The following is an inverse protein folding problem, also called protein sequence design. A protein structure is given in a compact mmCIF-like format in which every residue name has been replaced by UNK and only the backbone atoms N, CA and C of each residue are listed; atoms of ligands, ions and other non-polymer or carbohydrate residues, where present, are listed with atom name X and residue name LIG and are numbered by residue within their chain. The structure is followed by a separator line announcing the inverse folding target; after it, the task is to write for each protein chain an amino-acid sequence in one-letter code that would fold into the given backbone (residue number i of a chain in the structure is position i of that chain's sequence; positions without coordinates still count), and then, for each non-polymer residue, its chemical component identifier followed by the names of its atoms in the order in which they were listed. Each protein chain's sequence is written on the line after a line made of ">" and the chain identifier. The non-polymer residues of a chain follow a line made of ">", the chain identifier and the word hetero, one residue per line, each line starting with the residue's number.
data_IF_526170681088
#
_entry.id   IF_526170681088
#
_cell.length_a   1.000
_cell.length_b   1.000
_cell.length_c   1.000
_cell.angle_alpha   90.00
_cell.angle_beta   90.00
_cell.angle_gamma   90.00
#
_symmetry.space_group_name_H-M   'P 1'
#
loop_
_entity.id
_entity.type
_entity.pdbx_description
1 polymer ?
#
# COMPACT_ATOMS: atom_id res chain seq x y z
N UNK A 1 -27.39 24.05 14.46
CA UNK A 1 -27.22 25.80 14.85
C UNK A 1 -27.86 26.35 13.37
N UNK A 2 -27.22 26.27 12.48
CA UNK A 2 -27.83 26.86 10.88
C UNK A 2 -29.42 26.96 11.17
N UNK A 3 -29.73 25.62 11.45
CA UNK A 3 -31.36 25.32 11.11
C UNK A 3 -31.94 26.34 11.82
N UNK A 4 -31.77 26.59 13.55
CA UNK A 4 -32.24 27.68 14.45
C UNK A 4 -32.15 28.70 14.12
N UNK A 5 -30.96 29.35 13.54
CA UNK A 5 -30.92 30.58 12.97
C UNK A 5 -32.00 30.86 11.92
N UNK A 6 -31.85 29.80 10.97
CA UNK A 6 -33.28 30.00 10.09
C UNK A 6 -34.34 30.02 10.38
N UNK A 7 -34.77 29.66 11.17
CA UNK A 7 -35.78 29.73 12.37
C UNK A 7 -36.38 30.80 12.83
N UNK A 8 -35.56 31.42 13.62
CA UNK A 8 -35.22 32.68 13.82
C UNK A 8 -35.11 34.05 12.91
N UNK A 9 -34.65 34.19 11.76
CA UNK A 9 -34.76 34.90 11.08
C UNK A 9 -36.29 34.67 10.31
N UNK A 10 -36.51 33.71 10.32
CA UNK A 10 -38.16 33.51 9.76
C UNK A 10 -39.16 33.96 10.37
N UNK A 11 -38.84 34.36 11.98
CA UNK A 11 -39.53 34.28 13.22
C UNK A 11 -39.05 35.91 13.26
N UNK A 12 -38.16 36.65 12.59
CA UNK A 12 -38.05 38.06 13.11
C UNK A 12 -38.86 38.55 11.28
N UNK A 13 -38.66 38.24 10.40
CA UNK A 13 -39.28 38.56 9.47
C UNK A 13 -40.63 38.47 9.35
N UNK A 14 -41.57 37.54 10.16
CA UNK A 14 -42.94 36.84 10.12
C UNK A 14 -42.71 35.52 9.18
N UNK A 15 -43.83 34.78 10.20
CA UNK A 15 -43.57 33.25 9.07
C UNK A 15 -44.19 33.13 8.79
N UNK A 16 -44.13 32.75 7.45
CA UNK A 16 -45.16 32.94 5.92
C UNK A 16 -45.32 34.24 5.43
N UNK A 17 -44.29 35.04 5.60
CA UNK A 17 -44.44 36.11 4.72
C UNK A 17 -44.18 36.47 3.66
N UNK A 18 -42.83 35.67 3.28
CA UNK A 18 -42.21 35.48 2.09
C UNK A 18 -42.36 33.98 1.54
N UNK A 19 -41.71 33.66 0.01
CA UNK A 19 -41.22 32.26 -0.07
C UNK A 19 -40.18 32.06 0.28
N UNK A 20 -39.26 32.59 1.08
CA UNK A 20 -38.55 32.09 1.89
C UNK A 20 -38.49 31.59 2.87
N UNK A 21 -39.30 32.34 3.81
CA UNK A 21 -39.17 32.07 5.33
C UNK A 21 -39.86 30.68 5.39
N UNK A 22 -39.93 30.09 7.12
CA UNK A 22 -40.60 29.46 7.27
C UNK A 22 -42.24 29.59 6.98
N UNK A 23 -42.96 28.69 6.90
CA UNK A 23 -44.36 28.83 6.07
C UNK A 23 -45.47 28.20 7.57
N UNK A 24 -44.58 27.75 8.66
CA UNK A 24 -45.89 27.45 9.22
C UNK A 24 -46.51 26.23 9.50
N UNK A 25 -46.50 25.21 8.25
CA UNK A 25 -46.89 24.36 7.65
C UNK A 25 -45.81 22.94 8.57
N UNK A 26 -46.02 21.84 9.06
CA UNK A 26 -45.67 20.91 9.49
C UNK A 26 -44.44 21.56 10.43
N UNK A 27 -43.50 20.33 10.86
CA UNK A 27 -42.49 20.05 11.70
C UNK A 27 -41.61 21.50 11.58
N UNK A 28 -41.46 22.31 12.03
CA UNK A 28 -40.56 23.53 12.12
C UNK A 28 -39.14 23.01 12.08
N UNK A 29 -38.53 22.22 13.02
CA UNK A 29 -37.50 21.27 12.87
C UNK A 29 -36.76 20.51 11.45
N UNK A 30 -37.59 19.98 11.32
CA UNK A 30 -37.10 19.34 9.80
C UNK A 30 -37.29 20.08 8.69
N UNK A 31 -38.30 20.86 8.41
CA UNK A 31 -37.98 21.87 7.69
C UNK A 31 -36.98 22.54 7.73
N UNK A 32 -36.57 23.45 8.55
CA UNK A 32 -35.58 24.41 8.78
C UNK A 32 -34.02 24.00 8.53
N UNK A 33 -34.14 22.40 9.44
CA UNK A 33 -32.84 21.37 9.06
C UNK A 33 -33.11 20.95 7.36
N UNK A 34 -33.86 20.56 6.81
CA UNK A 34 -33.84 20.39 5.33
C UNK A 34 -32.95 21.93 4.46
N UNK A 35 -33.00 22.84 4.92
CA UNK A 35 -32.83 24.40 4.55
C UNK A 35 -31.72 24.44 4.71
N UNK A 36 -31.14 24.11 6.14
CA UNK A 36 -29.79 24.41 6.45
C UNK A 36 -29.33 23.34 5.76
N UNK A 37 -29.41 21.89 5.80
CA UNK A 37 -28.33 20.69 5.14
C UNK A 37 -28.38 21.53 3.79
N UNK A 38 -29.54 21.63 3.19
CA UNK A 38 -29.52 22.33 1.07
C UNK A 38 -28.16 23.08 1.33
N UNK A 39 -28.25 24.23 2.14
CA UNK A 39 -27.66 25.64 2.08
C UNK A 39 -26.12 24.82 2.13
N UNK A 40 -26.00 24.21 2.96
CA UNK A 40 -24.73 23.71 3.68
C UNK A 40 -24.27 22.92 2.93
N UNK A 41 -24.96 21.70 1.67
CA UNK A 41 -24.30 21.02 0.92
C UNK A 41 -24.26 21.91 -0.82
N UNK A 42 -24.71 23.01 -0.43
CA UNK A 42 -24.53 24.05 -1.80
C UNK A 42 -25.74 23.31 -3.09
N UNK A 43 -26.89 22.33 -2.75
CA UNK A 43 -28.24 21.84 -3.41
C UNK A 43 -28.89 22.96 -3.55
N UNK A 44 -29.21 23.47 -4.60
CA UNK A 44 -29.99 24.87 -5.30
C UNK A 44 -31.50 24.17 -5.12
N UNK A 45 -32.22 24.89 -5.85
CA UNK A 45 -33.94 24.62 -5.23
C UNK A 45 -34.22 24.90 -3.93
N UNK A 46 -33.93 26.14 -3.59
CA UNK A 46 -34.54 26.95 -2.48
C UNK A 46 -34.88 28.38 -3.01
N UNK A 47 -36.23 28.61 -2.10
CA UNK A 47 -37.14 29.78 -2.80
C UNK A 47 -35.93 30.94 -2.76
N UNK A 48 -36.27 31.81 -4.09
CA UNK A 48 -35.84 33.00 -4.05
C UNK A 48 -35.65 33.85 -3.03
N UNK A 49 -34.69 34.39 -2.31
CA UNK A 49 -34.91 35.48 -1.24
C UNK A 49 -35.27 36.87 -1.90
N UNK A 50 -36.14 37.25 -1.40
CA UNK A 50 -36.98 38.92 -2.10
C UNK A 50 -36.58 40.03 -0.92
N UNK A 51 -35.99 39.97 0.35
CA UNK A 51 -35.69 40.87 1.50
C UNK A 51 -34.23 41.46 1.25
N UNK A 52 -33.54 42.45 1.70
CA UNK A 52 -32.26 42.54 1.89
C UNK A 52 -32.10 41.75 2.34
N UNK A 53 -32.50 41.27 3.68
CA UNK A 53 -32.17 40.61 4.96
C UNK A 53 -32.15 39.05 4.42
N UNK A 54 -32.86 38.55 3.69
CA UNK A 54 -33.09 37.12 3.31
C UNK A 54 -31.42 36.91 2.40
N UNK A 55 -31.58 38.17 1.70
CA UNK A 55 -30.06 37.90 0.70
C UNK A 55 -29.06 38.13 1.52
N UNK A 56 -28.87 38.82 2.26
CA UNK A 56 -27.83 39.16 3.35
C UNK A 56 -27.34 37.54 3.71
N UNK A 57 -28.78 37.27 4.62
CA UNK A 57 -28.31 36.06 5.22
C UNK A 57 -28.08 34.61 4.48
N UNK A 58 -28.74 34.67 3.62
CA UNK A 58 -28.18 33.44 2.44
C UNK A 58 -26.99 33.10 2.14
N UNK A 59 -26.84 34.39 1.50
CA UNK A 59 -24.79 34.66 1.21
C UNK A 59 -23.89 34.26 2.27
N UNK A 60 -24.45 34.76 3.07
CA UNK A 60 -23.90 34.09 4.48
C UNK A 60 -23.37 33.21 4.53
N UNK A 61 -24.88 31.96 4.33
CA UNK A 61 -24.88 30.89 4.87
C UNK A 61 -24.49 30.12 3.21
N UNK A 62 -24.21 30.33 2.27
CA UNK A 62 -23.27 29.99 1.46
C UNK A 62 -22.03 30.16 1.33
N UNK A 63 -21.59 31.10 2.09
CA UNK A 63 -20.17 31.13 2.07
C UNK A 63 -19.66 29.79 3.04
N UNK A 64 -20.45 30.01 4.63
CA UNK A 64 -19.97 28.96 5.27
C UNK A 64 -20.17 27.78 4.95
N UNK A 65 -21.14 27.42 4.00
CA UNK A 65 -21.36 25.88 3.68
C UNK A 65 -19.96 25.78 2.82
N UNK A 66 -19.95 26.45 1.82
CA UNK A 66 -18.41 26.42 0.97
C UNK A 66 -17.08 25.95 1.69
N UNK A 67 -16.83 27.10 3.03
CA UNK A 67 -15.82 27.00 3.79
C UNK A 67 -15.57 25.64 4.37
N UNK A 68 -16.98 24.99 4.91
CA UNK A 68 -17.29 24.25 5.86
C UNK A 68 -17.23 22.74 4.53
N UNK A 69 -17.70 22.69 3.74
CA UNK A 69 -17.74 21.47 1.88
C UNK A 69 -15.99 21.55 2.22
N UNK A 70 -15.31 23.20 1.74
CA UNK A 70 -13.88 22.33 1.73
C UNK A 70 -12.83 21.99 2.28
N UNK A 71 -13.23 22.35 3.66
CA UNK A 71 -12.41 22.21 4.92
C UNK A 71 -12.85 20.35 4.88
N UNK A 72 -14.22 19.88 4.95
CA UNK A 72 -14.61 18.27 5.15
C UNK A 72 -13.38 17.47 3.48
N UNK A 73 -13.53 18.24 2.53
CA UNK A 73 -12.99 17.66 0.98
C UNK A 73 -11.77 17.36 1.61
N UNK A 74 -10.73 18.68 2.36
CA UNK A 74 -9.21 18.72 2.74
C UNK A 74 -9.06 17.24 3.38
N UNK A 75 -9.80 17.27 4.51
CA UNK A 75 -9.81 16.01 5.63
C UNK A 75 -10.28 15.13 4.93
N UNK A 76 -10.81 15.09 4.16
CA UNK A 76 -11.15 12.94 3.53
C UNK A 76 -10.10 13.02 2.29
N UNK A 77 -9.24 14.15 1.70
CA UNK A 77 -8.08 13.61 0.87
C UNK A 77 -6.47 12.98 2.11
N UNK A 78 -6.54 14.31 3.04
CA UNK A 78 -5.47 13.52 3.98
C UNK A 78 -5.71 12.47 4.88
N UNK A 79 -6.69 11.84 4.79
CA UNK A 79 -7.59 10.33 5.25
C UNK A 79 -7.19 9.51 4.11
N UNK A 80 -7.61 9.30 3.00
CA UNK A 80 -7.40 8.62 1.74
C UNK A 80 -6.05 8.95 1.32
N UNK A 81 -5.30 9.44 1.91
CA UNK A 81 -3.85 9.81 1.32
C UNK A 81 -2.96 8.80 2.42
N UNK A 82 -3.01 9.22 3.85
CA UNK A 82 -2.53 8.04 4.58
C UNK A 82 -2.88 6.98 4.49
N UNK A 83 -4.08 6.51 4.56
CA UNK A 83 -4.53 5.11 3.81
C UNK A 83 -3.84 4.23 3.24
N UNK A 84 -3.51 5.07 1.88
CA UNK A 84 -3.46 4.66 0.59
C UNK A 84 -1.59 4.76 0.43
N UNK A 85 -1.05 5.27 1.45
CA UNK A 85 0.09 5.93 1.49
C UNK A 85 1.51 5.05 0.85
N UNK A 86 1.39 3.22 1.27
CA UNK A 86 1.91 2.71 1.63
C UNK A 86 1.95 1.91 -0.60
N UNK A 87 0.91 2.17 -1.05
CA UNK A 87 0.39 1.96 -1.94
C UNK A 87 0.64 2.95 -2.99
N UNK A 88 0.89 4.32 -2.91
CA UNK A 88 1.17 5.08 -3.37
C UNK A 88 2.85 5.44 -4.20
N UNK A 89 3.40 5.40 -2.39
CA UNK A 89 5.07 5.19 -2.70
C UNK A 89 4.95 3.78 -3.83
N UNK A 90 4.73 2.42 -3.02
CA UNK A 90 4.83 1.37 -4.39
C UNK A 90 5.04 1.88 -5.57
N UNK A 91 3.78 2.07 -6.22
CA UNK A 91 3.13 2.92 -7.13
C UNK A 91 4.66 3.98 -7.95
N UNK A 92 4.37 4.67 -7.30
CA UNK A 92 5.68 5.86 -7.58
C UNK A 92 6.88 5.10 -8.03
N UNK A 93 7.58 4.18 -7.18
CA UNK A 93 8.66 3.65 -7.36
C UNK A 93 8.59 2.94 -8.97
N UNK A 94 7.51 2.13 -8.82
CA UNK A 94 7.19 1.69 -10.11
C UNK A 94 7.22 2.40 -11.56
N UNK A 95 6.66 3.29 -11.17
CA UNK A 95 6.67 4.60 -12.28
C UNK A 95 8.04 4.91 -13.07
N UNK A 96 8.72 5.31 -11.67
CA UNK A 96 9.77 6.23 -11.78
C UNK A 96 10.47 4.86 -12.49
N UNK A 97 10.56 3.96 -12.14
CA UNK A 97 11.75 2.58 -12.67
C UNK A 97 11.80 2.83 -14.53
N UNK A 98 10.07 2.62 -14.51
CA UNK A 98 9.48 2.62 -16.19
C UNK A 98 9.54 3.96 -16.41
N UNK A 99 9.95 4.86 -16.09
CA UNK A 99 10.22 6.48 -16.66
C UNK A 99 11.45 6.16 -17.23
N UNK A 100 12.44 5.75 -16.10
CA UNK A 100 13.86 5.55 -16.56
C UNK A 100 14.46 4.92 -17.77
N UNK A 101 13.43 3.18 -17.21
CA UNK A 101 13.25 2.61 -18.55
C UNK A 101 13.17 3.31 -19.94
N UNK A 102 12.06 3.67 -20.14
CA UNK A 102 11.75 4.62 -21.18
C UNK A 102 12.39 5.63 -21.64
N UNK A 103 13.46 6.39 -21.14
CA UNK A 103 14.43 7.56 -21.13
C UNK A 103 15.39 6.89 -21.82
N UNK A 104 15.98 5.76 -21.31
CA UNK A 104 17.29 4.91 -21.88
C UNK A 104 16.63 3.88 -23.21
N UNK A 105 15.58 3.92 -23.77
CA UNK A 105 14.67 3.20 -25.14
C UNK A 105 15.22 1.66 -24.83
N UNK A 106 14.95 1.64 -23.50
CA UNK A 106 14.79 -0.16 -23.42
C UNK A 106 14.26 -0.51 -23.70
N UNK A 107 14.27 -2.11 -24.47
CA UNK A 107 12.75 -2.89 -25.37
C UNK A 107 11.61 -3.18 -24.44
N UNK A 108 10.53 -3.02 -24.85
CA UNK A 108 9.40 -2.94 -24.27
C UNK A 108 8.91 -4.55 -23.31
N UNK A 109 9.60 -5.51 -23.50
CA UNK A 109 10.05 -6.81 -23.24
C UNK A 109 10.26 -6.64 -21.96
N UNK A 110 11.28 -6.47 -21.77
CA UNK A 110 12.37 -5.70 -20.14
C UNK A 110 11.54 -5.17 -19.41
N UNK A 111 10.72 -4.23 -20.18
CA UNK A 111 10.04 -3.09 -19.22
C UNK A 111 8.87 -3.69 -18.75
N UNK A 112 7.96 -4.54 -19.82
CA UNK A 112 7.42 -5.55 -19.21
C UNK A 112 7.08 -6.50 -18.26
N UNK A 113 8.26 -7.48 -18.09
CA UNK A 113 8.64 -8.30 -17.39
C UNK A 113 9.57 -7.55 -16.27
N UNK A 114 10.11 -6.51 -16.06
CA UNK A 114 10.34 -4.91 -14.55
C UNK A 114 8.93 -4.84 -13.96
N UNK A 115 7.95 -4.66 -14.78
CA UNK A 115 6.43 -4.26 -14.33
C UNK A 115 5.86 -5.55 -13.85
N UNK A 116 5.72 -6.69 -14.25
CA UNK A 116 5.54 -8.09 -14.15
C UNK A 116 6.31 -8.34 -12.80
N UNK A 117 7.29 -7.85 -12.85
CA UNK A 117 8.29 -8.69 -10.97
C UNK A 117 7.86 -7.64 -10.20
N UNK A 118 7.24 -6.43 -10.52
CA UNK A 118 7.09 -5.16 -9.30
C UNK A 118 5.78 -5.85 -9.10
N UNK A 119 4.10 -5.63 -9.72
CA UNK A 119 3.09 -6.42 -9.48
C UNK A 119 3.03 -7.96 -8.77
N UNK A 120 4.05 -9.17 -8.67
CA UNK A 120 4.23 -10.16 -8.41
C UNK A 120 4.59 -9.84 -6.99
N UNK A 121 5.67 -9.31 -6.49
CA UNK A 121 6.68 -8.34 -5.15
C UNK A 121 5.47 -7.95 -4.37
N UNK A 122 4.39 -6.81 -5.18
CA UNK A 122 3.66 -6.32 -4.15
C UNK A 122 2.87 -6.68 -4.02
N UNK A 123 1.93 -8.04 -4.81
CA UNK A 123 1.30 -9.28 -4.14
C UNK A 123 1.58 -10.32 -3.22
N UNK A 124 3.02 -10.58 -3.26
CA UNK A 124 3.52 -11.75 -2.34
C UNK A 124 3.96 -11.21 -1.17
N UNK A 125 4.63 -9.48 -1.09
CA UNK A 125 5.23 -9.11 -0.29
C UNK A 125 4.77 -7.81 0.51
N UNK A 126 3.82 -7.18 0.25
CA UNK A 126 3.39 -6.28 0.29
C UNK A 126 4.13 -4.40 0.06
N UNK A 127 5.28 -5.08 -0.16
CA UNK A 127 6.58 -3.81 0.35
C UNK A 127 7.45 -3.76 -0.37
N UNK A 128 8.21 -3.41 -1.34
CA UNK A 128 9.38 -3.24 -1.98
C UNK A 128 10.69 -3.39 -1.17
N UNK A 129 11.27 -3.49 0.26
CA UNK A 129 11.95 -3.46 1.05
C UNK A 129 11.91 -3.69 2.21
N UNK A 130 12.17 -4.81 3.02
CA UNK A 130 11.89 -5.15 4.21
C UNK A 130 12.73 -4.44 5.10
N UNK A 131 13.94 -4.33 4.52
CA UNK A 131 15.11 -3.78 5.62
C UNK A 131 14.94 -2.24 5.68
N UNK A 132 14.26 -1.38 4.57
CA UNK A 132 14.07 -0.08 5.02
C UNK A 132 13.02 0.01 6.42
N UNK A 133 12.06 -0.89 6.62
CA UNK A 133 11.14 -1.20 7.51
C UNK A 133 12.17 -1.31 9.25
N UNK A 134 12.90 -1.91 8.96
CA UNK A 134 13.62 -2.76 10.17
C UNK A 134 14.27 -1.61 10.44
N UNK A 135 15.24 -0.54 9.55
CA UNK A 135 16.41 0.07 9.50
C UNK A 135 16.13 0.65 11.17
N UNK A 136 14.97 1.13 11.59
CA UNK A 136 14.70 2.43 12.80
C UNK A 136 14.91 1.49 13.51
N UNK A 137 15.00 -0.07 13.92
CA UNK A 137 14.55 -1.02 15.11
C UNK A 137 16.35 -0.76 15.37
N UNK A 138 16.40 -1.28 16.80
CA UNK A 138 17.46 -1.42 17.27
C UNK A 138 17.68 -2.90 17.10
N UNK A 139 19.21 -3.25 16.95
CA UNK A 139 20.30 -4.11 16.32
C UNK A 139 19.11 -6.15 17.21
N UNK A 140 18.62 -5.93 18.79
CA UNK A 140 18.50 -7.02 19.11
C UNK A 140 16.81 -6.90 19.05
N UNK A 141 16.02 -5.91 18.32
CA UNK A 141 14.32 -5.98 18.35
C UNK A 141 14.62 -6.64 16.65
N UNK A 142 15.14 -5.84 15.81
CA UNK A 142 15.43 -6.97 14.12
C UNK A 142 15.72 -8.40 14.27
N UNK A 143 16.49 -8.70 15.45
CA UNK A 143 16.53 -10.28 15.75
C UNK A 143 15.83 -10.99 16.14
N UNK A 144 14.87 -9.97 17.17
CA UNK A 144 13.86 -11.11 17.78
C UNK A 144 13.15 -11.78 16.63
N UNK A 145 12.12 -10.32 16.03
CA UNK A 145 11.29 -10.02 15.06
C UNK A 145 12.64 -11.41 13.27
N UNK A 146 13.87 -11.54 13.04
CA UNK A 146 13.93 -12.38 12.18
C UNK A 146 13.86 -13.73 12.42
N UNK A 147 14.16 -14.21 13.76
CA UNK A 147 14.04 -15.11 14.71
C UNK A 147 12.61 -15.58 14.35
N UNK A 148 11.60 -14.96 14.93
CA UNK A 148 10.13 -15.14 15.06
C UNK A 148 9.27 -15.70 13.91
N UNK A 149 10.07 -14.68 12.69
CA UNK A 149 9.36 -14.85 11.13
C UNK A 149 9.88 -16.07 10.50
N UNK A 150 11.27 -16.41 10.74
CA UNK A 150 12.06 -17.01 9.77
C UNK A 150 13.08 -18.62 10.66
N UNK A 151 12.77 -18.52 12.07
CA UNK A 151 13.12 -19.65 12.48
C UNK A 151 12.44 -21.40 12.19
N UNK A 152 11.57 -20.82 12.39
CA UNK A 152 10.92 -22.54 11.98
C UNK A 152 11.31 -22.79 10.42
N UNK A 153 11.62 -22.01 9.45
CA UNK A 153 11.69 -22.82 8.21
C UNK A 153 13.21 -22.84 8.27
N UNK A 154 14.29 -22.11 8.56
CA UNK A 154 15.49 -22.32 8.79
C UNK A 154 16.04 -23.53 9.92
N UNK A 155 15.11 -23.82 10.77
CA UNK A 155 15.70 -25.28 11.98
C UNK A 155 15.15 -26.49 11.09
N UNK A 156 13.90 -26.74 10.21
CA UNK A 156 13.69 -27.80 9.51
C UNK A 156 14.32 -28.09 8.36
N UNK A 157 15.46 -27.25 7.76
CA UNK A 157 16.40 -27.50 6.57
C UNK A 157 17.66 -28.53 7.47
N UNK A 158 17.27 -29.39 6.77
CA UNK A 158 18.71 -30.40 6.93
C UNK A 158 20.23 -30.28 7.39
N UNK A 159 20.15 -29.04 6.47
CA UNK A 159 21.67 -28.46 6.56
C UNK A 159 22.11 -28.10 7.85
N UNK A 160 20.89 -27.38 8.80
CA UNK A 160 21.37 -26.76 10.10
C UNK A 160 20.86 -27.64 10.92
N UNK A 161 20.51 -29.12 10.63
CA UNK A 161 20.07 -29.71 11.68
C UNK A 161 21.17 -30.51 12.69
N UNK A 162 21.23 -29.89 14.16
CA UNK A 162 22.59 -29.61 15.01
C UNK A 162 23.21 -28.82 15.04
N UNK A 163 23.06 -27.91 14.64
CA UNK A 163 24.03 -26.55 14.68
C UNK A 163 23.72 -26.17 15.87
N UNK A 164 24.33 -25.06 16.50
CA UNK A 164 24.18 -24.68 17.81
C UNK A 164 23.37 -23.22 17.13
N UNK A 165 22.28 -22.96 18.17
CA UNK A 165 21.36 -22.13 18.23
C UNK A 165 21.60 -20.23 17.66
N UNK A 166 23.15 -20.26 18.56
CA UNK A 166 23.94 -18.79 18.18
C UNK A 166 24.14 -18.79 16.85
N UNK A 167 24.94 -19.92 16.12
CA UNK A 167 25.03 -19.74 14.54
C UNK A 167 24.29 -20.00 13.90
N UNK A 168 22.36 -20.25 14.26
CA UNK A 168 21.26 -19.97 13.68
C UNK A 168 21.13 -18.18 13.48
N UNK A 169 21.10 -17.84 14.76
CA UNK A 169 20.71 -16.52 15.06
C UNK A 169 21.37 -15.51 14.52
N UNK A 170 23.11 -16.20 14.40
CA UNK A 170 24.13 -14.96 13.73
C UNK A 170 24.08 -15.33 12.15
N UNK A 171 23.49 -16.61 11.57
CA UNK A 171 22.65 -16.37 10.08
C UNK A 171 21.42 -15.57 9.89
N UNK A 172 20.29 -15.57 10.71
CA UNK A 172 19.23 -15.18 10.70
C UNK A 172 19.65 -13.68 10.34
N UNK A 173 20.51 -13.44 11.04
CA UNK A 173 20.97 -11.33 11.10
C UNK A 173 21.00 -11.49 9.23
N UNK A 174 21.67 -12.05 8.64
CA UNK A 174 21.95 -11.70 7.49
C UNK A 174 21.55 -12.26 6.04
N UNK A 175 20.46 -13.22 6.14
CA UNK A 175 19.37 -13.50 5.43
C UNK A 175 18.60 -12.29 5.12
N UNK A 176 18.56 -12.43 3.63
CA UNK A 176 17.95 -11.20 3.12
C UNK A 176 16.73 -11.96 1.76
N UNK A 177 15.50 -11.41 2.32
CA UNK A 177 14.72 -11.90 1.33
C UNK A 177 14.45 -11.82 -0.07
N UNK A 178 14.64 -12.14 -1.97
CA UNK A 178 14.59 -12.04 -2.71
C UNK A 178 13.06 -12.77 -2.92
N UNK A 179 12.61 -11.99 -4.39
CA UNK A 179 11.60 -12.60 -5.26
C UNK A 179 12.15 -12.64 -6.53
N UNK A 180 11.83 -13.98 -6.96
CA UNK A 180 12.28 -14.49 -8.25
C UNK A 180 10.68 -14.24 -9.29
N UNK A 181 10.69 -13.90 -10.63
CA UNK A 181 9.51 -14.72 -11.37
C UNK A 181 9.52 -15.90 -12.15
N UNK A 182 8.39 -16.53 -12.15
CA UNK A 182 8.20 -17.88 -12.90
C UNK A 182 9.22 -17.79 -14.15
N UNK A 183 10.33 -18.55 -14.20
CA UNK A 183 10.93 -18.56 -15.14
C UNK A 183 12.25 -18.34 -15.21
N UNK A 184 12.40 -17.51 -14.17
CA UNK A 184 13.93 -17.10 -14.04
C UNK A 184 14.65 -17.89 -13.02
N UNK A 185 16.06 -17.89 -14.10
CA UNK A 185 17.25 -18.80 -13.77
C UNK A 185 17.97 -17.96 -12.32
N UNK A 186 17.64 -18.52 -11.12
CA UNK A 186 18.36 -18.39 -9.46
C UNK A 186 19.74 -18.69 -10.07
N UNK A 187 20.37 -19.32 -10.64
CA UNK A 187 21.96 -20.16 -11.00
C UNK A 187 21.83 -20.82 -12.04
N UNK A 188 23.14 -20.47 -12.67
CA UNK A 188 23.65 -21.36 -13.84
C UNK A 188 24.86 -21.85 -13.60
N UNK A 189 24.83 -23.36 -14.46
CA UNK A 189 25.48 -24.13 -14.30
C UNK A 189 27.32 -22.89 -14.80
N UNK A 190 27.76 -23.09 -14.54
CA UNK A 190 29.43 -22.39 -14.83
C UNK A 190 29.75 -20.78 -14.17
N UNK A 191 28.44 -20.59 -13.16
CA UNK A 191 28.35 -19.29 -12.36
C UNK A 191 29.15 -19.48 -11.31
N UNK A 192 29.96 -18.71 -10.88
CA UNK A 192 30.63 -18.93 -9.65
C UNK A 192 29.75 -18.54 -8.27
N UNK A 193 29.33 -19.57 -7.47
CA UNK A 193 28.16 -19.70 -6.21
C UNK A 193 28.83 -18.54 -5.35
N UNK A 194 28.27 -17.79 -4.95
CA UNK A 194 28.35 -16.78 -3.70
C UNK A 194 27.60 -16.75 -2.33
N UNK A 195 26.87 -17.28 -2.96
CA UNK A 195 25.18 -17.07 -2.28
C UNK A 195 24.46 -18.45 -1.74
N UNK A 196 23.91 -18.96 -0.69
CA UNK A 196 22.70 -19.96 -0.35
C UNK A 196 21.34 -19.68 -0.54
N UNK A 197 20.67 -20.35 -1.25
CA UNK A 197 19.34 -19.43 -0.85
C UNK A 197 18.47 -20.95 0.08
N UNK A 198 17.33 -20.38 0.53
CA UNK A 198 16.58 -21.20 1.49
C UNK A 198 14.97 -20.79 0.45
N UNK A 199 14.34 -21.76 0.45
CA UNK A 199 12.97 -21.04 -0.69
C UNK A 199 11.88 -21.45 0.81
N UNK A 200 11.32 -19.92 1.01
CA UNK A 200 10.39 -19.76 2.03
C UNK A 200 9.11 -20.35 1.21
N UNK A 201 8.87 -19.53 -0.09
CA UNK A 201 7.37 -20.37 -0.53
C UNK A 201 8.14 -20.35 -1.89
N UNK A 202 6.83 -21.42 -2.40
CA UNK A 202 7.27 -21.69 -4.12
C UNK A 202 7.63 -22.90 -4.70
N UNK A 203 8.32 -23.29 -5.71
CA UNK A 203 8.93 -23.93 -5.75
C UNK A 203 10.19 -23.73 -7.13
N UNK A 204 11.03 -24.59 -7.20
CA UNK A 204 12.23 -24.44 -7.77
C UNK A 204 12.44 -25.71 -8.56
N UNK A 205 12.69 -25.40 -9.84
CA UNK A 205 13.18 -26.79 -10.88
C UNK A 205 14.59 -26.53 -10.90
N UNK A 206 15.36 -27.59 -10.51
CA UNK A 206 16.83 -28.33 -10.88
C UNK A 206 16.29 -29.16 -12.36
N UNK A 207 17.23 -27.71 -13.64
CA UNK A 207 17.15 -28.62 -15.06
C UNK A 207 18.34 -28.34 -15.87
N UNK A 208 18.70 -29.17 -16.93
CA UNK A 208 19.57 -29.42 -17.56
C UNK A 208 19.74 -30.03 -18.44
N UNK A 209 20.21 -31.21 -19.35
CA UNK A 209 20.47 -31.32 -20.70
C UNK A 209 21.24 -30.95 -21.36
N UNK A 210 21.18 -31.08 -22.69
CA UNK A 210 21.88 -30.33 -24.10
C UNK A 210 21.06 -29.59 -24.01
N UNK A 211 19.70 -29.30 -23.94
CA UNK A 211 18.81 -27.82 -24.02
C UNK A 211 18.45 -27.59 -23.01
N UNK A 212 19.39 -27.74 -21.95
CA UNK A 212 18.25 -26.89 -21.10
C UNK A 212 17.35 -27.06 -19.88
N UNK A 213 16.24 -28.22 -20.57
CA UNK A 213 15.07 -28.31 -20.82
C UNK A 213 14.82 -29.70 -19.87
N UNK A 214 15.44 -30.46 -19.68
CA UNK A 214 15.68 -31.93 -18.63
C UNK A 214 15.42 -31.21 -17.45
N UNK A 215 13.55 -31.42 -16.36
CA UNK A 215 13.70 -31.22 -15.21
C UNK A 215 14.18 -32.18 -14.46
N UNK A 216 15.60 -32.40 -13.59
CA UNK A 216 15.92 -33.30 -12.50
C UNK A 216 15.52 -33.67 -11.19
N UNK A 217 14.83 -32.35 -10.90
CA UNK A 217 14.45 -32.13 -9.28
C UNK A 217 13.40 -30.89 -9.41
N UNK A 218 12.43 -30.82 -8.41
CA UNK A 218 11.75 -30.27 -8.14
C UNK A 218 11.65 -29.60 -6.30
N UNK A 219 12.82 -28.71 -5.94
CA UNK A 219 12.61 -28.09 -4.50
C UNK A 219 11.64 -27.34 -4.26
N UNK A 220 10.87 -27.64 -3.04
CA UNK A 220 9.71 -27.33 -3.09
C UNK A 220 10.73 -26.12 -1.32
N UNK A 221 9.31 -25.50 -0.67
CA UNK A 221 9.59 -24.72 0.36
C UNK A 221 10.46 -25.49 1.80
N UNK A 222 11.13 -24.93 2.54
CA UNK A 222 12.15 -25.74 3.50
C UNK A 222 13.59 -26.54 2.78
N UNK A 223 13.34 -26.23 1.67
CA UNK A 223 14.45 -27.01 0.58
C UNK A 223 15.63 -25.95 0.75
N UNK A 224 16.73 -26.07 0.94
CA UNK A 224 17.72 -25.35 0.48
C UNK A 224 18.53 -25.72 -0.71
N UNK A 225 19.17 -24.86 -1.51
CA UNK A 225 20.50 -25.01 -3.08
C UNK A 225 21.34 -23.91 -2.81
N UNK A 226 22.64 -24.14 -3.51
CA UNK A 226 23.62 -23.74 -3.36
C UNK A 226 24.23 -23.28 -2.30
N UNK A 227 24.47 -24.31 -1.72
CA UNK A 227 25.20 -24.40 -0.65
C UNK A 227 26.51 -25.37 -0.82
N UNK A 228 26.51 -26.48 -2.11
CA UNK A 228 27.35 -26.79 -1.92
C UNK A 228 28.58 -25.89 -2.40
N UNK A 229 28.28 -24.74 -3.56
CA UNK A 229 29.30 -23.91 -3.91
C UNK A 229 29.97 -23.46 -3.26
N UNK A 230 29.15 -23.00 -1.81
CA UNK A 230 30.13 -22.68 -1.02
C UNK A 230 30.91 -23.33 0.20
N UNK A 231 30.72 -24.81 0.20
CA UNK A 231 31.34 -25.53 0.64
C UNK A 231 32.27 -25.96 0.22
N UNK A 232 32.70 -25.99 -1.54
CA UNK A 232 33.32 -25.92 -2.20
C UNK A 232 34.62 -25.22 -2.44
N UNK A 233 34.24 -24.12 -2.15
CA UNK A 233 35.10 -22.96 -1.74
C UNK A 233 36.49 -23.85 -0.74
N UNK A 234 36.64 -24.61 0.12
CA UNK A 234 37.35 -25.10 0.86
C UNK A 234 37.74 -26.35 -0.21
N UNK A 235 37.39 -26.76 -1.27
CA UNK A 235 38.23 -28.45 -1.49
C UNK A 235 36.83 -29.07 -2.83
N UNK A 236 37.80 -28.57 -3.75
CA UNK A 236 37.46 -30.03 -4.92
C UNK A 236 35.89 -30.06 -5.28
N UNK A 237 35.85 -29.62 -7.41
CA UNK A 237 34.82 -30.26 -7.90
C UNK A 237 34.97 -32.03 -7.88
N UNK A 238 34.07 -31.96 -7.29
CA UNK A 238 33.39 -33.32 -7.43
C UNK A 238 31.82 -33.56 -8.10
#
# INVERSE_FOLDING_TARGET
>A
CNACLYYWGSAYEGLGSTQWVYDGQGNSYIRCYYFAVKTLITIGGLPDPTTLFEIIFQLINYFVGVFAFSIMIGQMRDVVGAATAGQTYYRACMDNTVKYMASYRIPKDVQNRVKTWYNYTWQSQGMLDEQELLVQLPDKMRLDIAVDVNYDIVSKVSLFQGCDRQMIFDMLKRLRSVVYLPGDYVCKKGEVGREMYIIKAGEVQVVGGPDGKTVFVTLRAGSVFGEISLLAVGGGNR
#
